data_IF_496838180917
#
_entry.id   IF_496838180917
#
_cell.length_a   1.000
_cell.length_b   1.000
_cell.length_c   1.000
_cell.angle_alpha   90.00
_cell.angle_beta   90.00
_cell.angle_gamma   90.00
#
_symmetry.space_group_name_H-M   'P 1'
#
loop_
_entity.id
_entity.type
_entity.pdbx_description
1 polymer ?
#
# COMPACT_ATOMS: atom_id res chain seq x y z
N UNK A 1 -1.27 11.52 29.91
CA UNK A 1 -1.28 11.67 28.24
C UNK A 1 -0.80 9.68 27.62
N UNK A 2 -1.44 9.68 26.58
CA UNK A 2 -1.80 8.12 25.88
C UNK A 2 -0.25 7.92 25.15
N UNK A 3 0.81 8.60 25.14
CA UNK A 3 1.86 8.50 23.76
C UNK A 3 2.97 9.03 24.96
N UNK A 4 4.44 7.80 24.70
CA UNK A 4 5.82 8.74 24.72
C UNK A 4 6.11 9.44 24.00
N UNK A 5 7.00 10.32 24.67
CA UNK A 5 7.42 10.92 24.01
C UNK A 5 9.15 11.13 23.88
N UNK A 6 9.49 11.09 22.70
CA UNK A 6 11.33 10.56 22.51
C UNK A 6 11.57 12.48 22.10
N UNK A 7 12.83 13.15 22.51
CA UNK A 7 13.21 14.33 22.61
C UNK A 7 15.04 13.89 21.91
N UNK A 8 15.44 13.32 21.00
CA UNK A 8 16.99 13.12 20.46
C UNK A 8 17.74 14.42 20.45
N UNK A 9 18.76 14.42 21.06
CA UNK A 9 19.18 15.74 20.66
C UNK A 9 19.17 16.16 18.95
N UNK A 10 18.86 17.95 18.61
CA UNK A 10 18.99 18.44 17.29
C UNK A 10 18.34 18.05 16.33
N UNK A 11 17.13 17.13 16.56
CA UNK A 11 16.08 16.39 15.88
C UNK A 11 14.64 17.08 16.28
N UNK A 12 13.88 16.87 15.74
CA UNK A 12 12.16 17.32 16.15
C UNK A 12 11.51 16.08 16.70
N UNK A 13 10.36 16.79 17.83
CA UNK A 13 9.69 15.88 18.56
C UNK A 13 9.43 14.78 17.72
N UNK A 14 8.92 13.60 18.71
CA UNK A 14 8.81 12.04 18.48
C UNK A 14 7.40 11.76 19.22
N UNK A 15 6.32 12.08 19.03
CA UNK A 15 5.13 11.23 19.60
C UNK A 15 4.36 9.64 19.68
N UNK A 16 5.10 9.14 20.15
CA UNK A 16 5.12 7.35 19.86
C UNK A 16 3.52 6.96 20.70
N UNK A 17 2.73 6.35 20.47
CA UNK A 17 1.55 5.50 20.86
C UNK A 17 1.81 4.06 20.96
N UNK A 18 2.64 4.17 21.39
CA UNK A 18 3.39 2.55 21.63
C UNK A 18 3.38 2.18 23.38
N UNK A 19 2.77 3.08 24.12
CA UNK A 19 2.90 2.60 25.27
C UNK A 19 2.12 0.95 25.28
N UNK A 20 2.98 0.02 26.31
CA UNK A 20 3.02 -1.04 26.37
C UNK A 20 2.95 -2.20 24.98
N UNK A 21 3.41 -1.82 23.76
CA UNK A 21 3.81 -2.05 22.57
C UNK A 21 5.49 -2.43 22.38
N UNK A 22 5.58 -3.43 22.52
CA UNK A 22 7.19 -3.30 22.08
C UNK A 22 7.36 -2.69 20.88
N UNK A 23 8.67 -2.09 21.04
CA UNK A 23 9.17 -1.45 19.44
C UNK A 23 10.51 -1.74 18.85
N UNK A 24 11.10 -2.35 18.00
CA UNK A 24 12.35 -2.98 18.08
C UNK A 24 13.03 -1.46 17.79
N UNK A 25 14.19 -1.68 18.48
CA UNK A 25 15.58 -0.77 18.33
C UNK A 25 15.78 -0.20 17.15
N UNK A 26 15.76 -1.11 16.01
CA UNK A 26 16.37 -0.74 14.49
C UNK A 26 14.93 0.37 14.13
N UNK A 27 13.48 0.31 14.21
CA UNK A 27 12.97 1.46 14.29
C UNK A 27 13.03 2.70 15.10
N UNK A 28 13.24 2.09 16.15
CA UNK A 28 13.43 3.49 16.79
C UNK A 28 14.87 4.54 16.32
N UNK A 29 15.76 3.80 16.21
CA UNK A 29 16.42 4.62 15.08
C UNK A 29 16.62 4.93 14.54
N UNK A 30 15.76 4.51 13.36
CA UNK A 30 15.38 4.97 12.01
C UNK A 30 14.69 6.48 12.21
N UNK A 31 13.46 6.12 13.48
CA UNK A 31 12.42 7.43 14.07
C UNK A 31 13.72 8.32 14.01
N UNK A 32 14.10 8.23 15.25
CA UNK A 32 15.68 9.21 15.28
C UNK A 32 16.54 9.42 14.23
N UNK A 33 16.86 9.22 13.19
CA UNK A 33 17.13 9.57 12.10
C UNK A 33 16.27 10.40 11.18
N UNK A 34 15.36 9.96 11.37
CA UNK A 34 14.03 10.67 10.28
C UNK A 34 13.39 12.14 10.79
N UNK A 35 13.42 11.53 12.35
CA UNK A 35 13.50 13.60 13.42
C UNK A 35 14.32 14.16 13.00
N UNK A 36 15.97 13.90 13.03
CA UNK A 36 16.91 14.75 12.81
C UNK A 36 17.23 15.42 11.38
N UNK A 37 16.10 15.36 10.35
CA UNK A 37 15.90 15.71 9.23
C UNK A 37 15.81 17.40 9.31
N UNK A 38 16.46 18.36 8.98
CA UNK A 38 15.83 19.64 8.74
C UNK A 38 14.43 19.87 7.93
N UNK A 39 13.99 19.17 6.95
CA UNK A 39 12.96 19.24 6.13
C UNK A 39 11.52 19.14 7.82
N UNK A 40 11.52 17.84 8.52
CA UNK A 40 10.43 17.90 9.54
C UNK A 40 9.70 19.09 10.05
N UNK A 41 8.63 19.12 10.13
CA UNK A 41 7.56 20.08 10.25
C UNK A 41 7.07 19.70 11.92
N UNK A 42 7.31 20.46 12.81
CA UNK A 42 7.29 19.96 14.40
C UNK A 42 7.49 18.59 14.83
N UNK A 43 7.00 17.97 14.82
CA UNK A 43 6.80 15.96 15.31
C UNK A 43 6.67 15.02 14.02
N UNK A 44 6.94 14.05 14.55
CA UNK A 44 6.72 12.46 13.89
C UNK A 44 5.94 12.36 15.08
N UNK A 45 4.49 11.65 14.34
CA UNK A 45 3.75 10.40 14.94
C UNK A 45 3.75 9.08 14.82
N UNK A 46 4.11 8.12 15.94
CA UNK A 46 4.19 7.04 15.44
C UNK A 46 3.08 5.83 15.95
N UNK A 47 2.40 5.30 15.41
CA UNK A 47 1.50 4.44 15.31
C UNK A 47 1.89 3.20 16.28
N UNK A 48 0.98 2.81 17.42
CA UNK A 48 1.01 1.03 17.51
C UNK A 48 1.85 -0.51 16.86
N UNK A 49 1.72 0.06 15.56
CA UNK A 49 2.05 -0.92 14.65
C UNK A 49 3.43 -0.69 14.23
N UNK A 50 4.56 0.29 14.67
CA UNK A 50 5.55 0.81 13.74
C UNK A 50 6.18 -0.43 13.70
N UNK A 51 7.34 -0.14 12.82
CA UNK A 51 8.31 -1.44 12.20
C UNK A 51 9.02 -0.97 11.24
N UNK A 52 10.40 -1.38 11.67
CA UNK A 52 11.19 -1.14 10.51
C UNK A 52 11.40 -1.42 9.00
N UNK A 53 11.54 -0.22 7.99
CA UNK A 53 11.02 -0.71 6.41
C UNK A 53 12.23 -0.18 5.79
N UNK A 54 11.98 -0.58 4.81
CA UNK A 54 13.23 -0.15 4.42
C UNK A 54 13.31 1.39 3.44
N UNK A 55 14.22 2.35 4.22
CA UNK A 55 13.80 3.57 3.84
C UNK A 55 13.05 4.42 4.58
N UNK A 56 11.80 4.40 5.40
CA UNK A 56 10.98 5.00 6.48
C UNK A 56 10.67 3.80 7.01
N UNK A 57 10.00 3.88 8.34
CA UNK A 57 9.18 3.23 9.24
C UNK A 57 8.06 3.11 8.64
N UNK A 58 7.36 1.90 8.79
CA UNK A 58 5.76 1.88 8.70
C UNK A 58 4.95 1.89 10.16
N UNK A 59 3.69 2.57 10.28
CA UNK A 59 3.14 2.83 11.12
C UNK A 59 3.62 4.17 11.37
N UNK A 60 4.10 5.15 10.76
CA UNK A 60 4.72 6.56 11.16
C UNK A 60 3.80 7.93 10.20
N UNK A 61 3.83 9.04 11.05
CA UNK A 61 3.65 9.83 10.34
C UNK A 61 4.64 11.06 10.23
N UNK A 62 4.93 11.62 8.98
CA UNK A 62 6.08 12.10 9.01
C UNK A 62 6.00 13.77 8.35
N UNK A 63 5.29 14.69 9.00
CA UNK A 63 5.23 16.30 8.27
C UNK A 63 6.40 16.39 7.80
N UNK A 64 6.55 17.20 6.92
CA UNK A 64 7.76 17.88 6.15
C UNK A 64 7.13 19.03 5.94
N UNK A 65 8.07 20.10 5.66
CA UNK A 65 7.75 21.71 5.11
C UNK A 65 8.81 21.44 3.97
N UNK A 66 7.54 21.94 2.67
CA UNK A 66 8.72 22.22 1.14
C UNK A 66 9.47 21.18 0.83
N UNK A 67 9.48 19.55 1.38
CA UNK A 67 9.75 18.76 0.79
C UNK A 67 9.25 17.25 0.71
N UNK A 68 9.22 16.56 -0.05
CA UNK A 68 8.37 14.89 -0.22
C UNK A 68 9.86 13.87 -0.10
N UNK A 69 9.50 12.89 1.08
CA UNK A 69 10.25 11.94 1.13
C UNK A 69 9.70 10.64 0.23
N UNK A 70 9.88 10.86 -1.02
CA UNK A 70 9.69 9.50 -1.65
C UNK A 70 9.52 8.01 -0.95
N UNK A 71 10.61 7.84 -0.06
CA UNK A 71 10.61 6.12 0.37
C UNK A 71 9.84 6.08 1.72
N UNK A 72 9.18 7.47 2.01
CA UNK A 72 8.32 7.61 3.09
C UNK A 72 7.06 6.77 2.95
N UNK A 73 6.45 7.58 1.70
CA UNK A 73 5.35 6.96 0.35
C UNK A 73 5.41 5.42 0.79
N UNK A 74 6.13 5.19 0.38
CA UNK A 74 6.36 4.03 0.08
C UNK A 74 6.07 3.20 -1.84
N UNK A 75 6.48 2.31 -2.15
CA UNK A 75 6.05 1.67 -3.30
C UNK A 75 5.30 1.30 -3.84
N UNK A 76 3.63 0.81 -3.07
CA UNK A 76 2.85 0.41 -3.50
C UNK A 76 1.76 2.25 -3.05
N UNK A 77 1.98 2.89 -4.00
CA UNK A 77 1.63 4.01 -3.98
C UNK A 77 -0.19 3.78 -3.46
N UNK A 78 -1.13 4.49 -2.49
CA UNK A 78 -2.30 3.78 -2.62
C UNK A 78 -2.75 3.18 -1.72
N UNK A 79 -1.76 1.43 -1.71
CA UNK A 79 -2.16 0.65 -1.02
C UNK A 79 -3.02 0.76 0.19
N UNK A 80 -4.31 -0.25 0.11
CA UNK A 80 -5.10 0.84 1.22
C UNK A 80 -6.18 -0.41 1.95
N UNK A 81 -7.02 -0.13 2.59
CA UNK A 81 -8.25 -1.48 2.58
C UNK A 81 -9.47 -0.61 2.34
N UNK A 82 -10.50 -1.13 1.31
CA UNK A 82 -11.92 -0.90 1.41
C UNK A 82 -12.73 -2.12 2.53
N UNK A 83 -13.91 -1.55 3.12
CA UNK A 83 -14.26 -2.28 3.83
C UNK A 83 -16.02 -2.34 3.08
N UNK A 84 -17.26 -3.22 2.67
CA UNK A 84 -18.39 -3.02 2.36
C UNK A 84 -19.20 -4.01 3.31
N UNK A 85 -19.75 -3.59 4.00
CA UNK A 85 -21.12 -4.35 4.56
C UNK A 85 -22.61 -4.40 3.43
N UNK A 86 -22.63 -5.99 3.86
CA UNK A 86 -23.42 -6.73 3.05
C UNK A 86 -24.95 -6.25 3.63
N UNK A 87 -25.96 -7.00 2.95
CA UNK A 87 -27.46 -7.38 3.27
C UNK A 87 -27.44 -8.28 4.03
N UNK A 88 -26.38 -9.22 4.00
CA UNK A 88 -26.45 -10.40 4.56
C UNK A 88 -26.30 -10.73 6.52
N UNK A 89 -26.34 -11.70 7.02
CA UNK A 89 -25.77 -11.85 8.30
C UNK A 89 -25.09 -13.26 8.30
N UNK A 90 -24.57 -13.89 9.52
CA UNK A 90 -23.77 -15.10 9.45
C UNK A 90 -24.63 -16.43 9.47
N UNK A 91 -25.57 -15.93 9.11
CA UNK A 91 -26.77 -17.38 8.94
C UNK A 91 -27.44 -17.63 7.90
N UNK A 92 -27.07 -16.59 7.11
CA UNK A 92 -27.09 -16.51 5.46
C UNK A 92 -26.33 -16.89 5.05
N UNK A 93 -24.98 -17.19 5.25
CA UNK A 93 -23.69 -18.30 5.02
C UNK A 93 -23.87 -19.22 4.85
N UNK A 94 -23.64 -20.35 3.75
CA UNK A 94 -23.04 -21.95 3.90
C UNK A 94 -22.42 -22.06 5.10
N UNK A 95 -22.18 -23.29 5.33
CA UNK A 95 -21.77 -24.00 6.51
C UNK A 95 -20.10 -24.52 6.19
N UNK A 96 -20.19 -24.42 4.23
CA UNK A 96 -19.06 -24.56 4.17
C UNK A 96 -18.96 -23.57 2.44
N UNK A 97 -17.72 -22.62 3.13
CA UNK A 97 -17.47 -21.38 2.21
C UNK A 97 -16.52 -21.77 0.84
N UNK A 98 -15.84 -23.00 0.83
CA UNK A 98 -15.57 -23.20 -0.10
C UNK A 98 -15.89 -23.03 -1.48
N UNK A 99 -17.26 -22.80 -1.83
CA UNK A 99 -17.77 -22.66 -3.21
C UNK A 99 -17.43 -21.06 -3.32
N UNK A 100 -18.06 -20.20 -1.79
CA UNK A 100 -17.99 -18.81 -2.22
C UNK A 100 -16.13 -18.77 -2.31
N UNK A 101 -15.04 -19.48 -1.87
CA UNK A 101 -13.55 -18.67 -1.80
C UNK A 101 -13.33 -19.16 -3.12
N UNK A 102 -13.54 -20.25 -4.29
CA UNK A 102 -13.76 -20.50 -5.73
C UNK A 102 -14.40 -20.01 -5.72
N UNK A 103 -15.49 -19.10 -6.07
CA UNK A 103 -15.93 -17.98 -6.78
C UNK A 103 -15.22 -16.60 -7.01
N UNK A 104 -15.01 -15.90 -5.85
CA UNK A 104 -13.74 -14.88 -5.42
C UNK A 104 -12.39 -14.77 -6.18
N UNK A 105 -11.68 -16.31 -5.98
CA UNK A 105 -10.89 -16.49 -6.64
C UNK A 105 -11.02 -16.15 -8.50
N UNK A 106 -11.68 -17.40 -9.07
CA UNK A 106 -12.50 -16.96 -10.18
C UNK A 106 -12.54 -15.56 -10.69
N UNK A 107 -13.01 -14.78 -9.82
CA UNK A 107 -14.12 -13.49 -10.58
C UNK A 107 -12.80 -12.16 -10.02
N UNK A 108 -11.47 -12.70 -9.11
CA UNK A 108 -10.62 -11.48 -8.94
C UNK A 108 -9.67 -12.17 -9.31
N UNK A 109 -8.52 -11.80 -10.11
CA UNK A 109 -7.61 -12.26 -10.67
C UNK A 109 -6.37 -11.63 -9.46
N UNK A 110 -5.59 -12.95 -9.00
CA UNK A 110 -4.59 -12.92 -8.08
C UNK A 110 -3.31 -13.92 -8.50
N UNK A 111 -2.17 -13.36 -7.36
CA UNK A 111 -0.64 -14.36 -7.50
C UNK A 111 0.04 -13.76 -8.22
N UNK A 112 0.71 -14.86 -8.98
CA UNK A 112 1.62 -14.65 -9.96
C UNK A 112 2.60 -15.28 -10.87
N UNK A 113 2.89 -15.75 -11.67
CA UNK A 113 3.24 -16.32 -12.32
C UNK A 113 4.71 -16.34 -11.98
N UNK A 114 5.48 -17.33 -11.44
CA UNK A 114 6.77 -17.39 -10.56
C UNK A 114 8.14 -17.47 -11.89
N UNK A 115 7.43 -18.41 -13.21
CA UNK A 115 8.83 -19.35 -14.16
C UNK A 115 8.18 -17.78 -15.34
N UNK A 116 9.43 -17.93 -15.85
CA UNK A 116 9.90 -17.08 -17.42
C UNK A 116 8.72 -18.57 -18.14
N UNK A 117 9.11 -19.34 -17.52
CA UNK A 117 7.67 -20.63 -18.68
C UNK A 117 6.75 -20.81 -19.25
N UNK A 118 5.82 -19.74 -18.24
CA UNK A 118 4.28 -19.39 -18.55
C UNK A 118 4.70 -18.05 -19.39
N UNK A 119 3.75 -18.66 -20.30
CA UNK A 119 3.74 -17.32 -21.00
C UNK A 119 2.73 -16.26 -20.70
N UNK A 120 1.59 -16.74 -19.88
CA UNK A 120 0.79 -15.48 -18.70
C UNK A 120 0.97 -15.44 -17.72
N UNK A 121 0.85 -14.17 -16.94
CA UNK A 121 0.53 -13.62 -15.53
C UNK A 121 -0.89 -14.23 -15.10
N UNK A 122 -0.79 -15.29 -14.34
CA UNK A 122 -2.10 -15.70 -13.41
C UNK A 122 -2.81 -14.41 -12.76
N UNK A 123 -1.67 -13.66 -12.31
CA UNK A 123 -2.46 -12.07 -11.45
C UNK A 123 -2.66 -11.11 -12.45
N UNK A 124 -2.93 -11.54 -13.87
CA UNK A 124 -3.54 -10.36 -14.68
C UNK A 124 -4.37 -10.81 -15.34
N UNK A 125 -5.33 -10.01 -15.90
CA UNK A 125 -6.30 -10.03 -17.21
C UNK A 125 -5.51 -10.52 -18.13
N UNK A 126 -5.82 -11.72 -18.85
CA UNK A 126 -5.21 -12.13 -20.21
C UNK A 126 -6.64 -10.69 -21.00
N UNK A 127 -7.33 -11.04 -20.65
CA UNK A 127 -8.66 -10.17 -21.90
C UNK A 127 -9.46 -9.24 -20.46
N UNK A 128 -8.93 -8.46 -20.48
CA UNK A 128 -9.83 -7.24 -19.51
C UNK A 128 -11.47 -7.31 -19.70
N UNK A 129 -12.06 -7.16 -18.57
CA UNK A 129 -13.55 -7.52 -18.58
C UNK A 129 -14.11 -6.12 -18.85
N UNK A 130 -15.72 -5.74 -19.69
CA UNK A 130 -15.87 -4.26 -20.16
C UNK A 130 -15.89 -3.21 -18.93
N UNK A 131 -15.85 -4.11 -17.81
CA UNK A 131 -15.73 -3.20 -16.17
C UNK A 131 -14.34 -2.10 -16.46
N UNK A 132 -13.27 -3.43 -16.54
CA UNK A 132 -11.98 -2.51 -16.76
C UNK A 132 -11.90 -1.80 -17.31
N UNK A 133 -12.55 -1.71 -18.77
CA UNK A 133 -12.43 -0.52 -19.92
C UNK A 133 -12.86 0.53 -19.27
N UNK A 134 -14.09 0.35 -18.93
CA UNK A 134 -14.85 1.84 -18.12
C UNK A 134 -13.81 2.32 -17.47
N UNK A 135 -13.57 1.84 -16.58
CA UNK A 135 -12.83 2.56 -15.52
C UNK A 135 -11.11 2.67 -16.34
N UNK A 136 -10.89 2.11 -16.90
CA UNK A 136 -9.21 2.68 -17.33
C UNK A 136 -9.58 3.84 -18.44
N UNK A 137 -10.64 3.95 -18.96
CA UNK A 137 -11.13 5.07 -19.86
C UNK A 137 -11.25 6.41 -19.10
N UNK A 138 -11.59 6.35 -17.76
CA UNK A 138 -11.07 7.24 -16.67
C UNK A 138 -9.94 7.93 -16.60
N UNK A 139 -9.05 6.81 -16.59
CA UNK A 139 -7.86 6.94 -16.08
C UNK A 139 -6.38 7.07 -16.76
N UNK A 140 -6.85 6.89 -18.45
CA UNK A 140 -6.24 6.80 -19.28
C UNK A 140 -5.31 8.22 -19.81
N UNK A 141 -6.36 9.48 -19.69
CA UNK A 141 -6.28 10.46 -19.83
C UNK A 141 -5.18 10.64 -18.88
N UNK A 142 -5.46 10.99 -17.88
CA UNK A 142 -4.24 10.90 -16.63
C UNK A 142 -3.02 10.27 -16.78
N UNK A 143 -3.34 8.91 -17.12
CA UNK A 143 -2.07 7.86 -16.86
C UNK A 143 -1.02 8.56 -18.49
N UNK A 144 -1.70 9.23 -19.24
CA UNK A 144 -1.37 9.34 -20.57
C UNK A 144 -0.15 10.74 -20.24
N UNK A 145 -0.90 11.78 -19.84
CA UNK A 145 -0.31 12.49 -19.22
C UNK A 145 1.00 12.54 -18.42
N UNK A 146 0.81 11.66 -17.94
CA UNK A 146 2.05 11.16 -16.73
C UNK A 146 3.26 10.44 -17.51
N UNK A 147 2.78 9.07 -18.21
CA UNK A 147 3.58 8.98 -19.69
C UNK A 147 4.14 9.93 -20.34
N UNK A 148 3.57 11.02 -20.86
CA UNK A 148 4.31 11.90 -21.69
C UNK A 148 5.49 12.64 -21.28
N UNK A 149 5.67 12.52 -20.01
CA UNK A 149 6.36 13.36 -18.94
C UNK A 149 7.12 12.25 -18.56
N UNK A 150 7.00 11.20 -18.10
CA UNK A 150 8.14 10.20 -17.89
C UNK A 150 7.64 8.85 -18.58
N UNK A 151 8.17 8.86 -20.17
CA UNK A 151 7.91 7.74 -20.85
C UNK A 151 7.90 6.18 -20.02
N UNK A 152 8.88 5.99 -19.53
CA UNK A 152 9.36 4.68 -18.55
C UNK A 152 8.22 3.91 -18.11
N UNK A 153 7.32 4.76 -17.43
CA UNK A 153 5.85 4.42 -17.17
C UNK A 153 4.90 3.25 -17.79
N UNK A 154 4.88 3.38 -18.91
CA UNK A 154 4.30 2.80 -20.18
C UNK A 154 4.34 1.67 -20.14
N UNK A 155 5.32 1.10 -19.26
CA UNK A 155 5.53 -0.61 -19.60
C UNK A 155 4.97 -1.53 -18.10
N UNK A 156 4.25 -0.47 -17.63
CA UNK A 156 3.73 -1.33 -16.06
C UNK A 156 2.65 -1.82 -15.97
N UNK A 157 2.25 -2.72 -17.02
CA UNK A 157 1.56 -3.35 -17.38
C UNK A 157 -0.31 -2.81 -16.94
N UNK A 158 -0.33 -1.38 -16.93
CA UNK A 158 -1.04 -0.60 -15.82
C UNK A 158 -2.71 -0.88 -16.46
N UNK A 159 -3.35 -1.45 -17.47
CA UNK A 159 -4.41 -1.93 -18.21
C UNK A 159 -4.92 -3.14 -17.95
N UNK A 160 -3.72 -4.38 -17.78
CA UNK A 160 -3.93 -5.92 -17.85
C UNK A 160 -3.86 -6.07 -15.76
N UNK A 161 -3.32 -5.27 -15.31
CA UNK A 161 -3.39 -5.37 -13.48
C UNK A 161 -4.35 -4.59 -13.12
N UNK A 162 -5.17 -3.33 -14.04
CA UNK A 162 -6.29 -2.64 -13.54
C UNK A 162 -7.55 -3.62 -12.96
N UNK A 163 -8.39 -3.81 -11.51
CA UNK A 163 -8.75 -4.72 -11.27
C UNK A 163 -8.05 -5.97 -10.52
N UNK A 164 -7.06 -6.06 -10.43
CA UNK A 164 -6.89 -7.37 -9.74
C UNK A 164 -5.99 -7.11 -8.69
N UNK A 165 -6.23 -8.23 -7.54
CA UNK A 165 -5.67 -8.81 -6.25
C UNK A 165 -4.40 -8.17 -5.89
N UNK A 166 -3.32 -8.91 -6.97
CA UNK A 166 -1.74 -9.05 -6.40
C UNK A 166 -1.60 -10.38 -5.69
N UNK A 167 -0.21 -9.34 -4.95
CA UNK A 167 0.37 -10.62 -3.94
C UNK A 167 1.08 -9.89 -2.84
N UNK A 168 2.09 -10.94 -2.17
CA UNK A 168 1.83 -10.36 -0.70
C UNK A 168 0.89 -10.28 0.44
N UNK A 169 1.31 -9.02 0.90
CA UNK A 169 -0.45 -8.64 2.14
C UNK A 169 -1.54 -8.43 1.82
N UNK A 170 -1.52 -8.22 0.09
CA UNK A 170 -3.37 -8.13 -0.38
C UNK A 170 -3.62 -9.33 -0.68
N UNK A 171 -5.30 -9.06 -0.23
CA UNK A 171 -6.21 -10.00 -0.11
C UNK A 171 -7.83 -9.35 0.05
N UNK A 172 -8.94 -10.11 -0.59
CA UNK A 172 -9.98 -10.14 -0.57
C UNK A 172 -10.62 -10.90 1.08
N UNK A 173 -11.41 -10.60 2.05
CA UNK A 173 -11.69 -11.49 2.88
C UNK A 173 -13.43 -11.48 3.41
N UNK A 174 -14.00 -12.12 3.74
CA UNK A 174 -15.33 -12.08 3.93
C UNK A 174 -15.24 -12.53 5.55
N UNK A 175 -15.81 -10.96 6.05
CA UNK A 175 -15.43 -11.32 7.41
C UNK A 175 -16.97 -10.95 8.62
N UNK A 176 -17.10 -11.18 9.65
CA UNK A 176 -17.99 -10.63 10.51
C UNK A 176 -18.44 -9.71 11.24
N UNK A 177 -18.93 -9.21 11.19
CA UNK A 177 -19.17 -7.86 12.63
C UNK A 177 -19.41 -8.21 14.17
N UNK A 178 -19.29 -7.50 15.05
CA UNK A 178 -20.14 -7.88 16.30
C UNK A 178 -21.07 -8.22 16.33
N UNK A 179 -22.23 -7.69 14.93
CA UNK A 179 -23.50 -7.99 15.22
C UNK A 179 -23.66 -8.96 14.22
N UNK A 180 -22.84 -10.01 13.33
CA UNK A 180 -23.03 -10.63 13.07
C UNK A 180 -23.12 -10.76 11.56
N UNK A 181 -23.29 -9.06 11.46
CA UNK A 181 -23.13 -8.71 9.58
C UNK A 181 -22.24 -9.25 9.01
N UNK A 182 -22.70 -9.54 7.70
CA UNK A 182 -21.38 -9.76 7.07
C UNK A 182 -20.79 -8.74 6.09
N UNK A 183 -19.46 -9.06 5.94
CA UNK A 183 -18.29 -7.71 5.35
C UNK A 183 -17.59 -8.46 4.50
N UNK A 184 -17.47 -7.75 3.13
CA UNK A 184 -16.33 -7.86 2.30
C UNK A 184 -15.59 -6.85 2.34
N UNK A 185 -14.19 -7.36 3.10
CA UNK A 185 -12.67 -6.09 3.15
C UNK A 185 -11.64 -6.87 1.61
N UNK A 186 -11.53 -5.72 1.11
CA UNK A 186 -10.56 -5.78 0.59
C UNK A 186 -9.29 -5.15 0.75
N UNK A 187 -7.93 -5.16 0.45
CA UNK A 187 -6.70 -5.27 0.79
C UNK A 187 -5.76 -4.87 -0.39
N UNK A 188 -6.07 -4.14 -1.33
CA UNK A 188 -5.00 -3.94 -2.32
C UNK A 188 -4.52 -2.53 -2.43
N UNK A 189 -3.51 -2.13 -3.73
CA UNK A 189 -2.90 -1.20 -4.22
C UNK A 189 -2.83 -0.83 -5.77
N UNK A 190 -1.56 -0.19 -6.46
CA UNK A 190 -1.53 0.45 -7.21
C UNK A 190 -0.67 -0.56 -8.52
N UNK A 191 -0.55 -1.46 -7.89
CA UNK A 191 -0.04 -2.98 -8.84
C UNK A 191 1.59 -2.33 -9.49
N UNK A 192 1.77 -2.89 -10.60
CA UNK A 192 3.24 -2.01 -10.88
C UNK A 192 3.28 -1.08 -10.95
N UNK A 193 2.41 -0.49 -11.47
CA UNK A 193 2.39 1.32 -11.59
C UNK A 193 2.92 2.08 -11.03
N UNK A 194 2.58 1.83 -9.27
CA UNK A 194 2.89 2.64 -8.18
C UNK A 194 4.50 2.02 -7.71
N UNK A 195 4.81 0.66 -7.63
CA UNK A 195 6.35 0.44 -7.85
C UNK A 195 6.95 1.15 -8.84
N UNK A 196 6.75 1.14 -9.33
CA UNK A 196 7.44 1.73 -10.35
C UNK A 196 7.64 3.66 -10.56
N UNK A 197 6.76 3.94 -10.18
CA UNK A 197 7.06 5.83 -9.71
C UNK A 197 7.54 6.04 -8.52
N UNK A 198 7.32 4.88 -7.17
CA UNK A 198 8.22 5.10 -6.37
C UNK A 198 9.57 4.89 -6.47
N UNK A 199 9.84 3.21 -7.13
CA UNK A 199 11.02 3.38 -7.27
C UNK A 199 12.03 4.29 -7.72
N UNK A 200 11.49 5.16 -8.95
CA UNK A 200 12.22 5.36 -9.58
C UNK A 200 11.95 7.34 -9.12
N UNK A 201 11.18 7.78 -8.34
CA UNK A 201 11.40 8.86 -7.23
C UNK A 201 12.33 8.74 -6.54
N UNK A 202 12.10 7.59 -5.52
CA UNK A 202 13.25 7.02 -4.88
C UNK A 202 14.58 7.17 -5.16
N UNK A 203 15.13 6.24 -6.09
CA UNK A 203 16.31 6.56 -6.88
C UNK A 203 16.89 8.13 -7.39
N UNK A 204 15.55 8.93 -7.72
CA UNK A 204 16.16 10.41 -7.97
C UNK A 204 16.44 10.85 -6.57
N UNK A 205 15.70 11.21 -5.45
CA UNK A 205 15.97 11.28 -4.46
C UNK A 205 17.27 11.26 -3.60
N UNK A 206 17.77 10.07 -3.47
CA UNK A 206 19.18 9.73 -3.35
C UNK A 206 19.96 9.90 -4.24
N UNK A 207 19.98 10.35 -5.34
CA UNK A 207 21.13 11.12 -6.39
C UNK A 207 21.24 12.14 -6.02
N UNK A 208 20.09 13.36 -5.60
CA UNK A 208 19.88 14.55 -5.51
C UNK A 208 20.47 15.14 -4.02
N UNK A 209 20.41 14.19 -3.00
CA UNK A 209 21.11 13.93 -1.83
C UNK A 209 22.40 13.60 -1.44
N UNK A 210 23.02 12.96 -2.80
CA UNK A 210 24.53 12.56 -2.81
C UNK A 210 25.57 14.06 -3.61
N UNK A 211 24.57 15.03 -3.46
CA UNK A 211 25.28 16.26 -4.44
C UNK A 211 25.52 17.29 -3.51
#
# INVERSE_FOLDING_TARGET
MNYITLTPEKSALIKMWTKGVPVEEAAKEQLIKTASLPIIFKHLVVMPDVHYWLGSTVGSVIPTQKAIIPAAVGVDLGCGMMAVKTSLVASDLPDNLKPLRVALEAAIPHGRSGNRKRKKDVGAWDEPPKIVDRYWAKLEPRFKALTDKYPRFIKTNNYKHLGTLGTGNHFVEVCLDLEDGVWIMLHSGSRGVGNAIGSYFIEIAKKEMEQ
#
